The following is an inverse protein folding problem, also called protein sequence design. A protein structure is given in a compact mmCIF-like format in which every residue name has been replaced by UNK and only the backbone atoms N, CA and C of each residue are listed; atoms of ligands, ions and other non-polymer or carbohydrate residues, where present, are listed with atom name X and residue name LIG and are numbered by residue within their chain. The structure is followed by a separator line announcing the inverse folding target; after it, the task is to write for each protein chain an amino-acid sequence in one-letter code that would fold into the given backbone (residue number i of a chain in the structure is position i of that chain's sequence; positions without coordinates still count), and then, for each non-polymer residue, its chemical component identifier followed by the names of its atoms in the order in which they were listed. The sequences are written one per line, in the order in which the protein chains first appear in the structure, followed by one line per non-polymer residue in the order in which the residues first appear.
data_IF_630192258196
#
_entry.id   IF_630192258196
#
_cell.length_a   1.000
_cell.length_b   1.000
_cell.length_c   1.000
_cell.angle_alpha   90.00
_cell.angle_beta   90.00
_cell.angle_gamma   90.00
#
_symmetry.space_group_name_H-M   'P 1'
#
loop_
_entity.id
_entity.type
_entity.pdbx_description
1 polymer ?
#
# COMPACT_ATOMS: atom_id res chain seq x y z
N UNK A 1 -3.19 -9.99 7.61
CA UNK A 1 -1.38 -10.79 8.27
C UNK A 1 -0.76 -9.94 8.32
N UNK A 2 -0.40 -8.58 7.40
CA UNK A 2 0.50 -7.42 7.40
C UNK A 2 0.96 -6.65 8.75
N UNK A 3 -0.45 -6.80 9.57
CA UNK A 3 -0.19 -6.10 11.58
C UNK A 3 0.78 -7.05 11.94
N UNK A 4 0.61 -8.27 11.83
CA UNK A 4 1.04 -9.40 12.56
C UNK A 4 2.37 -9.50 11.93
N UNK A 5 3.03 -9.14 10.86
CA UNK A 5 4.53 -9.05 10.20
C UNK A 5 5.20 -8.00 10.66
N UNK A 6 4.55 -6.90 10.49
CA UNK A 6 5.30 -5.27 11.20
C UNK A 6 5.28 -5.61 12.67
N UNK A 7 4.39 -6.19 13.35
CA UNK A 7 4.64 -6.47 14.70
C UNK A 7 5.70 -6.73 15.43
N UNK A 8 6.23 -7.94 14.55
CA UNK A 8 7.38 -8.33 15.13
C UNK A 8 8.72 -7.61 14.82
N UNK A 9 8.15 -6.68 13.88
CA UNK A 9 9.88 -6.33 13.16
C UNK A 9 10.02 -4.41 14.02
N UNK A 10 11.14 -4.13 14.42
CA UNK A 10 11.39 -2.96 14.83
C UNK A 10 11.07 -1.94 13.63
N UNK A 11 11.03 -2.00 12.61
CA UNK A 11 10.37 -1.06 11.94
C UNK A 11 9.20 -1.25 10.89
N UNK A 12 8.46 -1.04 11.91
CA UNK A 12 7.24 -0.89 11.41
C UNK A 12 7.01 0.00 9.88
N UNK A 13 6.67 0.44 9.22
CA UNK A 13 7.02 1.58 8.16
C UNK A 13 5.32 2.33 8.19
N UNK A 14 5.52 3.57 8.49
CA UNK A 14 4.58 4.76 8.62
C UNK A 14 3.24 4.63 7.28
N UNK A 15 3.44 4.08 6.32
CA UNK A 15 2.71 3.95 5.28
C UNK A 15 1.86 2.90 5.42
N UNK A 16 1.68 1.82 6.41
CA UNK A 16 0.99 0.36 7.16
C UNK A 16 -0.33 1.05 7.47
N UNK A 17 -0.35 2.06 8.07
CA UNK A 17 -1.71 2.24 8.66
C UNK A 17 -2.20 3.05 7.71
N UNK A 18 -1.73 4.04 7.18
CA UNK A 18 -3.35 4.17 6.34
C UNK A 18 -3.50 3.17 4.56
N UNK A 19 -1.88 1.87 4.42
CA UNK A 19 -2.28 1.46 3.41
C UNK A 19 -3.83 -0.01 4.34
N UNK A 20 -3.54 -0.48 5.22
CA UNK A 20 -4.30 -1.31 6.04
C UNK A 20 -6.03 -0.35 6.22
N UNK A 21 -6.38 0.90 6.11
CA UNK A 21 -7.15 1.73 6.32
C UNK A 21 -7.84 1.68 4.39
N UNK A 22 -6.90 2.00 3.77
CA UNK A 22 -7.81 1.70 2.42
C UNK A 22 -8.08 0.59 1.98
N UNK A 23 -7.45 -0.77 2.45
CA UNK A 23 -8.26 -1.85 1.92
C UNK A 23 -9.23 -2.14 3.09
N UNK A 24 -9.29 -1.71 4.24
CA UNK A 24 -10.57 -1.70 4.96
C UNK A 24 -11.85 -0.67 4.85
N UNK A 25 -11.59 -0.04 3.62
CA UNK A 25 -12.74 1.32 3.05
C UNK A 25 -13.56 0.44 2.18
N UNK A 26 -15.09 0.35 3.35
CA UNK A 26 -16.20 -0.09 2.63
C UNK A 26 -16.58 0.80 1.64
N UNK A 27 -16.29 1.79 1.61
CA UNK A 27 -17.36 2.85 0.51
C UNK A 27 -16.37 2.28 -0.92
N UNK A 28 -14.98 2.06 -1.02
CA UNK A 28 -14.04 1.82 -2.00
C UNK A 28 -14.59 0.16 -2.57
N UNK A 29 -15.75 0.02 -3.39
CA UNK A 29 -16.17 -1.27 -3.35
C UNK A 29 -15.40 -1.84 -4.78
N UNK A 30 -14.29 -0.96 -5.40
CA UNK A 30 -13.24 -1.47 -6.49
C UNK A 30 -12.07 -2.47 -5.79
N UNK A 31 -11.88 -2.17 -4.23
CA UNK A 31 -10.78 -2.69 -3.64
C UNK A 31 -11.10 -4.07 -3.53
N UNK A 32 -9.81 -5.21 -4.34
CA UNK A 32 -10.31 -6.39 -4.57
C UNK A 32 -9.90 -6.84 -2.36
N UNK A 33 -11.38 -7.86 -2.64
CA UNK A 33 -11.67 -8.82 -0.80
C UNK A 33 -10.13 -9.17 -0.78
N UNK A 34 -9.33 -9.96 -1.59
CA UNK A 34 -8.54 -10.92 -1.63
C UNK A 34 -7.11 -10.08 -2.17
N UNK A 35 -5.80 -10.73 -1.18
CA UNK A 35 -4.54 -9.84 -1.54
C UNK A 35 -3.87 -11.00 -2.63
N UNK A 36 -3.26 -10.78 -3.41
CA UNK A 36 -2.86 -11.80 -4.72
C UNK A 36 -1.14 -12.12 -4.23
N UNK A 37 -0.72 -13.22 -4.24
CA UNK A 37 0.96 -13.41 -3.78
C UNK A 37 2.17 -12.12 -3.88
N UNK A 38 1.69 -12.11 -5.32
CA UNK A 38 2.39 -11.21 -6.20
C UNK A 38 2.46 -9.62 -5.55
N UNK A 39 0.99 -9.34 -5.47
CA UNK A 39 1.12 -8.06 -4.62
C UNK A 39 1.78 -8.16 -3.03
N UNK A 40 1.25 -8.99 -2.43
CA UNK A 40 1.78 -9.41 -0.56
C UNK A 40 3.51 -9.10 -0.80
N UNK A 41 4.14 -9.69 -1.45
CA UNK A 41 5.20 -10.68 -1.78
C UNK A 41 6.20 -8.73 -2.08
N UNK A 42 5.71 -8.01 -2.79
CA UNK A 42 6.00 -7.28 -3.46
C UNK A 42 5.64 -5.59 -2.57
N UNK A 43 4.82 -6.19 -1.76
CA UNK A 43 4.89 -4.94 -0.56
C UNK A 43 5.99 -3.96 -0.17
N UNK A 44 6.76 -4.94 0.63
CA UNK A 44 7.64 -4.22 1.38
C UNK A 44 8.67 -3.62 0.41
N UNK A 45 8.68 -3.54 -0.69
CA UNK A 45 9.69 -2.66 -1.96
C UNK A 45 8.57 -1.55 -2.16
N UNK A 46 7.21 -1.25 -2.26
CA UNK A 46 6.63 -0.73 -2.42
C UNK A 46 6.49 0.38 -1.57
N UNK A 47 6.69 -0.07 -0.28
CA UNK A 47 6.63 0.36 0.92
C UNK A 47 8.39 1.11 1.60
N UNK A 48 9.20 0.48 0.76
CA UNK A 48 10.61 1.22 1.17
C UNK A 48 10.67 2.61 -0.49
N UNK A 49 10.10 2.12 -1.41
CA UNK A 49 10.23 2.93 -2.47
C UNK A 49 9.44 4.26 -2.00
N UNK A 50 8.15 4.40 -1.69
CA UNK A 50 7.63 5.39 -1.08
C UNK A 50 8.10 5.95 0.20
N UNK A 51 8.36 5.43 0.89
CA UNK A 51 9.36 5.94 1.82
C UNK A 51 10.21 7.27 1.47
N UNK A 52 10.94 6.42 0.83
CA UNK A 52 12.62 6.95 0.30
C UNK A 52 11.95 8.62 -0.91
N UNK A 53 11.25 8.07 -1.61
CA UNK A 53 10.77 8.75 -3.13
C UNK A 53 9.69 9.88 -2.74
N UNK A 54 8.33 9.51 -1.80
CA UNK A 54 7.14 10.04 -1.61
C UNK A 54 6.06 9.65 -2.62
N UNK A 55 5.18 10.01 -2.16
CA UNK A 55 3.88 9.32 -2.98
C UNK A 55 3.78 10.03 -4.34
N UNK A 56 4.34 11.51 -4.58
CA UNK A 56 4.62 11.94 -5.93
C UNK A 56 5.44 11.51 -6.70
N UNK A 57 6.34 10.23 -6.24
CA UNK A 57 7.38 9.91 -7.14
C UNK A 57 6.60 8.82 -7.51
N UNK A 58 5.55 7.95 -7.57
CA UNK A 58 4.92 7.15 -8.30
C UNK A 58 4.29 7.21 -9.79
N UNK A 59 4.96 6.64 -10.35
CA UNK A 59 4.37 6.34 -11.77
C UNK A 59 3.46 4.74 -12.41
N UNK A 60 2.18 5.29 -12.49
CA UNK A 60 1.57 3.98 -13.63
C UNK A 60 1.69 3.20 -14.26
N UNK A 61 2.78 3.97 -15.10
CA UNK A 61 3.24 3.45 -16.02
C UNK A 61 4.62 2.00 -16.06
N UNK A 62 4.78 2.01 -14.39
CA UNK A 62 5.95 1.26 -13.79
C UNK A 62 4.98 -0.27 -13.34
N UNK A 63 6.18 -1.23 -13.31
CA UNK A 63 5.43 -2.33 -12.92
C UNK A 63 4.43 -2.95 -11.67
N UNK A 64 3.87 -1.90 -11.09
CA UNK A 64 3.59 -2.09 -9.93
C UNK A 64 2.02 -2.36 -9.69
N UNK A 65 1.70 -3.44 -8.96
CA UNK A 65 0.20 -4.10 -9.08
C UNK A 65 -0.68 -2.80 -9.45
N UNK A 66 -1.51 -2.66 -9.44
CA UNK A 66 -2.22 -1.57 -10.05
C UNK A 66 -3.59 -1.28 -8.33
N UNK A 67 -3.13 -2.52 -7.26
CA UNK A 67 -3.34 -1.93 -5.95
C UNK A 67 -2.90 -0.75 -5.77
N UNK A 68 -1.65 -0.16 -5.87
CA UNK A 68 -0.93 0.31 -5.53
C UNK A 68 -1.22 1.80 -6.03
N UNK A 69 -1.90 1.85 -6.83
CA UNK A 69 -2.22 3.20 -7.56
C UNK A 69 -3.56 3.33 -7.20
N UNK A 70 -4.34 2.59 -7.13
CA UNK A 70 -5.74 3.10 -6.38
C UNK A 70 -5.19 2.98 -5.17
N UNK A 71 -4.13 3.18 -4.06
CA UNK A 71 -3.90 3.27 -2.80
C UNK A 71 -3.37 5.15 -2.77
N UNK A 72 -2.57 5.69 -3.78
CA UNK A 72 -1.99 6.47 -3.95
C UNK A 72 -2.75 7.24 -4.38
N UNK A 73 -3.74 7.56 -4.94
CA UNK A 73 -4.83 7.92 -5.66
C UNK A 73 -5.63 8.36 -3.80
N UNK A 74 -5.67 7.55 -3.49
CA UNK A 74 -7.04 7.45 -2.08
C UNK A 74 -6.01 8.63 -1.79
N UNK A 75 -4.48 8.32 -1.05
CA UNK A 75 -4.09 8.99 0.05
C UNK A 75 -3.83 10.43 -0.84
N UNK A 76 -3.88 10.83 -1.66
CA UNK A 76 -3.93 11.89 -2.07
C UNK A 76 -4.70 12.49 -2.17
N UNK A 77 -6.01 11.86 -1.83
CA UNK A 77 -7.50 12.50 -1.65
C UNK A 77 -7.62 13.00 -0.60
N UNK A 78 -6.74 12.06 0.50
CA UNK A 78 -7.04 12.38 2.02
C UNK A 78 -6.24 13.36 2.59
N UNK A 79 -5.59 14.00 1.84
CA UNK A 79 -4.84 15.29 2.15
C UNK A 79 -5.44 16.49 1.98
#
# INVERSE_FOLDING_TARGET
LWRLFYSKNIKKPKILDSWLNYLEDDINNEIPKTITYDTWRIFPQFVEFIQLNGYQSYDDNEAWPCLFGGFVEYYQKTI
#
